data_IF_708469060991
#
_entry.id   IF_708469060991
#
_cell.length_a   1.000
_cell.length_b   1.000
_cell.length_c   1.000
_cell.angle_alpha   90.00
_cell.angle_beta   90.00
_cell.angle_gamma   90.00
#
_symmetry.space_group_name_H-M   'P 1'
#
loop_
_entity.id
_entity.type
_entity.pdbx_description
1 polymer ?
#
# COMPACT_ATOMS: atom_id res chain seq x y z
N UNK A 1 0.35 6.23 20.82
CA UNK A 1 0.87 5.43 22.49
C UNK A 1 1.50 3.83 22.03
N UNK A 2 2.10 3.75 23.09
CA UNK A 2 3.02 2.18 22.67
C UNK A 2 2.23 1.37 23.10
N UNK A 3 3.22 0.03 22.47
CA UNK A 3 2.16 -0.99 23.25
C UNK A 3 2.53 -1.65 24.52
N UNK A 4 3.49 -1.29 24.83
CA UNK A 4 4.05 -1.02 26.82
C UNK A 4 3.09 0.04 27.28
N UNK A 5 3.13 0.66 26.91
CA UNK A 5 2.12 1.83 27.69
C UNK A 5 0.27 1.44 27.68
N UNK A 6 0.06 0.61 26.81
CA UNK A 6 -1.38 0.19 26.57
C UNK A 6 -1.56 -0.97 27.94
N UNK A 7 -0.43 -2.09 27.85
CA UNK A 7 -0.30 -2.94 28.66
C UNK A 7 -0.06 -1.87 30.04
N UNK A 8 0.55 -1.63 30.38
CA UNK A 8 0.83 -1.27 32.01
C UNK A 8 -0.78 -0.51 31.95
N UNK A 9 -1.32 0.08 31.16
CA UNK A 9 -2.33 1.25 31.48
C UNK A 9 -3.57 0.25 32.18
N UNK A 10 -3.65 -1.16 31.00
CA UNK A 10 -4.88 -2.29 31.33
C UNK A 10 -4.83 -3.14 32.55
N UNK A 11 -2.90 -3.31 32.51
CA UNK A 11 -2.68 -4.15 33.48
C UNK A 11 -2.83 -3.26 35.06
N UNK A 12 -3.13 -2.20 35.21
CA UNK A 12 -3.25 -1.73 36.39
C UNK A 12 -4.96 -1.23 36.57
N UNK A 13 -5.55 -1.22 36.01
CA UNK A 13 -7.08 -1.23 36.47
C UNK A 13 -8.11 -2.38 36.68
N UNK A 14 -8.62 -2.41 37.73
CA UNK A 14 -8.40 -3.29 38.95
C UNK A 14 -10.45 -3.44 38.51
N UNK A 15 -11.28 -2.20 37.71
CA UNK A 15 -12.34 -2.77 37.97
C UNK A 15 -12.58 -1.58 36.22
N UNK A 16 -13.89 -1.69 36.04
CA UNK A 16 -14.41 -1.25 34.62
C UNK A 16 -14.05 0.66 35.67
N UNK A 17 -13.86 1.29 34.42
CA UNK A 17 -13.67 2.85 34.79
C UNK A 17 -15.41 3.55 35.49
N UNK A 18 -15.14 4.50 36.15
CA UNK A 18 -16.06 4.99 36.98
C UNK A 18 -17.31 5.29 35.83
N UNK A 19 -18.60 4.33 36.01
CA UNK A 19 -19.85 4.32 34.70
C UNK A 19 -20.42 5.27 36.36
N UNK A 20 -21.05 6.52 34.89
CA UNK A 20 -22.29 7.03 35.23
C UNK A 20 -23.23 6.41 35.69
N UNK A 21 -23.64 5.70 36.92
CA UNK A 21 -24.57 5.18 37.14
C UNK A 21 -26.01 5.04 37.36
N UNK A 22 -26.25 6.56 36.69
CA UNK A 22 -27.47 6.78 36.30
C UNK A 22 -28.48 6.09 35.72
N UNK A 23 -27.86 5.04 34.66
CA UNK A 23 -28.86 4.67 33.46
C UNK A 23 -28.97 2.88 34.09
N UNK A 24 -28.67 2.72 35.34
CA UNK A 24 -29.31 1.57 36.47
C UNK A 24 -30.97 1.73 36.72
N UNK A 25 -31.76 0.52 36.28
CA UNK A 25 -32.48 0.16 37.13
C UNK A 25 -32.02 0.26 38.65
N UNK A 26 -32.79 0.63 39.72
CA UNK A 26 -33.29 0.44 40.96
C UNK A 26 -32.73 -1.14 41.08
N UNK A 27 -32.00 -1.45 41.95
CA UNK A 27 -31.21 -2.54 42.00
C UNK A 27 -30.96 -3.28 40.51
N UNK A 28 -30.05 -3.14 40.06
CA UNK A 28 -29.12 -3.74 38.72
C UNK A 28 -28.84 -5.33 39.42
N UNK A 29 -29.10 -6.10 38.08
CA UNK A 29 -28.85 -7.81 38.61
C UNK A 29 -27.29 -7.77 38.46
N UNK A 30 -26.68 -8.75 38.72
CA UNK A 30 -25.35 -9.45 38.38
C UNK A 30 -24.81 -8.77 37.08
N UNK A 31 -25.76 -9.78 36.16
CA UNK A 31 -25.83 -9.51 34.68
C UNK A 31 -25.89 -8.07 33.85
N UNK A 32 -26.50 -7.38 34.96
CA UNK A 32 -26.75 -6.43 33.91
C UNK A 32 -25.46 -4.98 33.97
N UNK A 33 -25.07 -5.17 35.46
CA UNK A 33 -23.96 -4.50 36.15
C UNK A 33 -22.41 -5.36 34.99
N UNK A 34 -22.47 -6.56 34.59
CA UNK A 34 -21.50 -7.27 33.92
C UNK A 34 -21.46 -6.26 32.41
N UNK A 35 -22.84 -6.50 31.98
CA UNK A 35 -23.18 -5.90 30.35
C UNK A 35 -22.55 -4.62 30.47
N UNK A 36 -22.70 -4.07 31.26
CA UNK A 36 -22.54 -2.28 31.17
C UNK A 36 -20.78 -2.41 31.38
N UNK A 37 -20.82 -2.84 32.27
CA UNK A 37 -19.21 -2.94 32.47
C UNK A 37 -17.96 -3.46 31.39
N UNK A 38 -18.70 -4.39 30.93
CA UNK A 38 -18.10 -4.93 29.38
C UNK A 38 -18.08 -4.09 28.30
N UNK A 39 -19.53 -3.39 28.27
CA UNK A 39 -19.46 -2.48 27.14
C UNK A 39 -18.39 -1.43 27.26
N UNK A 40 -18.44 -0.93 28.24
CA UNK A 40 -17.71 0.55 28.36
C UNK A 40 -16.02 0.11 28.10
N UNK A 41 -15.38 -1.02 29.07
CA UNK A 41 -14.22 -1.62 28.80
C UNK A 41 -14.18 -1.91 27.36
N UNK A 42 -14.46 -2.73 26.59
CA UNK A 42 -14.50 -2.88 25.41
C UNK A 42 -14.61 -1.64 24.46
N UNK A 43 -15.24 -0.57 25.00
CA UNK A 43 -15.25 0.90 24.19
C UNK A 43 -13.95 1.48 24.35
N UNK A 44 -13.64 1.28 25.34
CA UNK A 44 -12.62 2.40 25.52
C UNK A 44 -11.05 1.13 24.94
N UNK A 45 -10.91 0.12 25.46
CA UNK A 45 -9.91 -0.84 24.47
C UNK A 45 -9.72 -0.47 22.82
N UNK A 46 -10.86 -0.48 22.48
CA UNK A 46 -10.89 -0.19 20.97
C UNK A 46 -10.62 1.39 20.82
N UNK A 47 -10.77 2.17 21.28
CA UNK A 47 -10.17 3.20 21.27
C UNK A 47 -9.00 3.57 21.51
N UNK A 48 -8.34 3.20 22.87
CA UNK A 48 -6.78 2.74 22.88
C UNK A 48 -6.29 2.11 21.93
N UNK A 49 -6.64 0.99 21.35
CA UNK A 49 -6.49 0.35 20.28
C UNK A 49 -6.38 1.28 18.98
N UNK A 50 -6.96 2.08 18.42
CA UNK A 50 -6.90 2.42 17.53
C UNK A 50 -5.85 3.83 17.71
N UNK A 51 -5.57 4.47 19.02
CA UNK A 51 -3.86 4.91 19.03
C UNK A 51 -2.88 4.03 19.01
N UNK A 52 -2.89 3.03 19.23
CA UNK A 52 -1.32 2.21 18.79
C UNK A 52 -1.21 2.86 17.41
N UNK A 53 -0.28 3.56 17.23
CA UNK A 53 0.43 3.66 15.93
C UNK A 53 0.28 2.13 15.06
N UNK A 54 -0.69 2.11 14.33
CA UNK A 54 -0.28 0.97 13.20
C UNK A 54 0.98 1.85 12.40
N UNK A 55 2.27 0.14 12.04
CA UNK A 55 2.96 1.14 11.54
C UNK A 55 2.50 1.77 9.75
N UNK A 56 2.68 2.36 9.49
CA UNK A 56 2.00 2.93 8.29
C UNK A 56 2.52 1.83 7.25
N UNK A 57 1.88 0.97 6.52
CA UNK A 57 2.32 0.35 5.48
C UNK A 57 3.26 1.35 4.58
N UNK A 58 4.82 0.99 4.79
CA UNK A 58 5.50 1.48 3.52
C UNK A 58 4.71 1.49 2.03
N UNK A 59 4.77 2.46 1.50
CA UNK A 59 4.17 2.81 0.25
C UNK A 59 5.70 2.36 -0.44
N UNK A 60 5.59 1.41 -1.67
CA UNK A 60 7.02 1.09 -2.82
C UNK A 60 6.11 1.10 -4.52
N UNK A 61 7.07 1.79 -5.09
CA UNK A 61 6.83 1.76 -6.18
C UNK A 61 6.52 0.18 -6.98
N UNK A 62 5.31 0.21 -7.64
CA UNK A 62 5.06 -0.66 -8.54
C UNK A 62 6.14 -1.65 -8.72
N UNK A 63 7.22 -1.37 -9.54
CA UNK A 63 7.84 -2.30 -10.03
C UNK A 63 9.10 -3.49 -8.76
N UNK A 64 8.75 -2.57 -7.65
CA UNK A 64 9.39 -3.30 -6.41
C UNK A 64 8.41 -3.91 -5.59
N UNK A 65 6.88 -3.90 -6.12
CA UNK A 65 5.93 -4.71 -5.38
C UNK A 65 5.84 -5.74 -6.82
N UNK A 66 5.94 -6.42 -7.94
CA UNK A 66 5.83 -7.10 -8.48
C UNK A 66 7.47 -8.05 -8.34
N UNK A 67 8.15 -7.03 -8.37
CA UNK A 67 9.36 -7.75 -7.59
C UNK A 67 9.25 -9.13 -6.58
N UNK A 68 8.61 -8.45 -5.61
CA UNK A 68 8.32 -8.79 -4.21
C UNK A 68 7.52 -10.10 -4.65
N UNK A 69 6.27 -10.14 -5.43
CA UNK A 69 5.78 -11.28 -5.85
C UNK A 69 6.03 -12.32 -6.43
N UNK A 70 7.22 -11.81 -7.42
CA UNK A 70 7.49 -12.72 -8.52
C UNK A 70 8.32 -13.82 -7.28
N UNK A 71 9.08 -12.97 -6.20
CA UNK A 71 10.27 -13.60 -5.25
C UNK A 71 9.35 -14.28 -4.92
N UNK A 72 7.85 -14.13 -4.29
CA UNK A 72 7.15 -14.75 -2.92
C UNK A 72 7.00 -16.31 -4.26
N UNK A 73 7.08 -16.34 -5.11
CA UNK A 73 6.54 -17.56 -6.28
C UNK A 73 7.60 -18.28 -6.53
N UNK A 74 9.08 -18.05 -6.00
CA UNK A 74 10.52 -18.71 -6.89
C UNK A 74 11.30 -18.72 -5.74
N UNK A 75 10.72 -18.51 -4.86
CA UNK A 75 11.73 -18.97 -3.38
C UNK A 75 10.83 -19.57 -2.58
N UNK A 76 11.89 -20.02 -1.59
CA UNK A 76 10.98 -21.02 0.03
C UNK A 76 10.55 -19.69 0.88
N UNK A 77 9.18 -20.02 1.06
CA UNK A 77 8.78 -19.17 1.94
C UNK A 77 9.58 -18.56 3.32
N UNK A 78 10.44 -19.23 4.15
CA UNK A 78 11.34 -19.35 4.94
C UNK A 78 12.06 -17.95 4.86
N UNK A 79 12.45 -17.26 3.46
CA UNK A 79 12.91 -16.39 3.30
C UNK A 79 12.17 -15.19 3.51
N UNK A 80 10.46 -15.15 3.84
CA UNK A 80 9.84 -14.10 3.85
C UNK A 80 9.29 -14.04 5.34
N UNK A 81 9.69 -14.94 6.19
CA UNK A 81 9.22 -15.04 7.71
C UNK A 81 9.50 -13.74 7.91
N UNK A 82 10.27 -12.98 7.52
CA UNK A 82 10.88 -11.48 8.82
C UNK A 82 11.54 -10.45 7.76
N UNK A 83 11.55 -9.57 7.89
CA UNK A 83 12.34 -8.52 6.75
C UNK A 83 13.88 -8.57 7.01
N UNK A 84 14.40 -9.13 8.09
CA UNK A 84 15.54 -9.08 8.94
C UNK A 84 16.52 -10.69 7.94
N UNK A 85 15.20 -12.10 7.83
CA UNK A 85 16.36 -12.74 6.67
C UNK A 85 15.74 -12.33 5.49
N UNK A 86 14.66 -12.02 4.93
CA UNK A 86 14.45 -11.13 3.92
C UNK A 86 16.05 -10.65 3.27
N UNK A 87 16.04 -9.50 3.88
CA UNK A 87 17.76 -8.85 3.78
C UNK A 87 18.52 -9.31 3.87
N UNK A 88 18.73 -10.53 4.75
CA UNK A 88 20.06 -10.94 4.51
C UNK A 88 20.45 -12.48 3.38
N UNK A 89 18.76 -12.90 2.79
CA UNK A 89 18.76 -13.45 1.61
C UNK A 89 19.04 -12.48 0.54
N UNK A 90 18.77 -11.59 0.27
CA UNK A 90 19.21 -10.71 -0.40
C UNK A 90 20.26 -9.72 -0.80
N UNK A 91 20.50 -10.04 0.18
CA UNK A 91 22.11 -9.04 0.63
C UNK A 91 23.20 -9.85 0.10
N UNK A 92 23.02 -11.24 -0.14
CA UNK A 92 23.69 -12.23 -0.71
C UNK A 92 24.03 -11.85 -2.44
N UNK A 93 22.88 -12.17 -2.58
CA UNK A 93 22.67 -11.21 -4.49
C UNK A 93 22.94 -10.02 -4.38
N UNK A 94 22.84 -9.08 -3.44
CA UNK A 94 23.07 -7.55 -4.13
C UNK A 94 25.14 -7.81 -4.31
N UNK A 95 25.45 -8.45 -3.19
CA UNK A 95 26.85 -7.71 -2.90
C UNK A 95 27.94 -8.93 -3.78
N UNK A 96 27.60 -10.47 -3.95
CA UNK A 96 27.87 -11.13 -5.09
C UNK A 96 27.15 -11.48 -6.25
N UNK A 97 27.35 -10.28 -7.35
CA UNK A 97 27.35 -10.68 -8.91
C UNK A 97 27.07 -12.07 -9.55
N UNK A 98 27.31 -13.23 -8.84
CA UNK A 98 27.54 -14.85 -9.26
C UNK A 98 26.65 -15.82 -8.66
N UNK A 99 25.31 -15.33 -8.28
CA UNK A 99 24.43 -16.50 -7.69
C UNK A 99 23.09 -16.49 -8.12
N UNK A 100 22.32 -15.74 -7.92
CA UNK A 100 20.82 -15.67 -7.99
C UNK A 100 20.49 -14.11 -8.88
N UNK A 101 19.74 -14.24 -10.48
CA UNK A 101 19.65 -13.30 -10.54
C UNK A 101 18.24 -12.53 -10.60
N UNK A 102 18.03 -12.48 -8.73
CA UNK A 102 16.75 -12.15 -8.70
C UNK A 102 16.71 -10.16 -8.61
N UNK A 103 17.94 -9.62 -8.23
CA UNK A 103 18.38 -8.19 -7.82
C UNK A 103 18.39 -7.89 -9.69
N UNK A 104 17.23 -7.19 -10.29
CA UNK A 104 17.95 -6.50 -11.51
C UNK A 104 19.04 -5.30 -11.13
N UNK A 105 18.83 -4.46 -12.15
CA UNK A 105 19.80 -3.17 -11.84
C UNK A 105 18.47 -2.12 -11.69
N UNK A 106 17.06 -2.41 -11.85
CA UNK A 106 16.22 -1.40 -11.04
C UNK A 106 16.03 -1.54 -10.08
N UNK A 107 16.17 -2.41 -9.15
CA UNK A 107 15.52 -2.95 -7.85
C UNK A 107 17.34 -2.41 -7.32
N UNK A 108 18.41 -3.07 -7.65
CA UNK A 108 19.99 -2.42 -7.09
C UNK A 108 19.71 -0.63 -6.89
N UNK A 109 19.23 -0.49 -8.08
CA UNK A 109 18.98 1.38 -8.16
C UNK A 109 18.21 1.85 -7.11
N UNK A 110 17.17 1.18 -6.75
CA UNK A 110 16.06 1.50 -5.72
C UNK A 110 16.35 1.28 -4.35
N UNK A 111 17.48 0.33 -3.93
CA UNK A 111 17.82 0.16 -3.05
C UNK A 111 19.08 0.53 -2.31
N UNK A 112 20.01 1.22 -3.72
CA UNK A 112 20.63 2.10 -3.42
C UNK A 112 20.58 3.10 -2.63
N UNK A 113 19.58 3.86 -2.76
CA UNK A 113 18.85 4.95 -1.78
C UNK A 113 18.32 5.11 -0.55
N UNK A 114 19.28 5.72 0.19
CA UNK A 114 19.40 5.79 1.73
C UNK A 114 17.80 5.42 2.27
N UNK A 115 17.50 4.40 2.99
CA UNK A 115 16.35 3.97 3.74
C UNK A 115 15.87 2.56 3.19
N UNK A 116 15.96 2.62 1.70
CA UNK A 116 14.84 1.55 1.37
C UNK A 116 15.05 0.24 1.59
N UNK A 117 16.40 -0.09 1.99
CA UNK A 117 16.59 -1.06 2.49
C UNK A 117 15.79 -1.80 4.29
N UNK A 118 15.53 -0.30 4.46
CA UNK A 118 14.49 0.09 6.26
C UNK A 118 13.24 -0.38 5.53
N UNK A 119 12.78 0.46 4.16
CA UNK A 119 11.85 0.01 3.98
C UNK A 119 11.54 -1.15 3.20
N UNK A 120 12.37 -1.92 2.48
CA UNK A 120 11.88 -3.36 2.52
C UNK A 120 11.71 -4.41 3.45
N UNK A 121 12.72 -4.26 4.80
CA UNK A 121 12.57 -4.84 5.76
C UNK A 121 10.78 -4.99 6.36
N UNK A 122 10.48 -3.92 6.50
CA UNK A 122 9.42 -3.60 7.04
C UNK A 122 8.08 -4.03 5.80
N UNK A 123 8.29 -4.00 4.69
CA UNK A 123 7.39 -3.96 3.51
C UNK A 123 7.15 -5.71 3.55
N UNK A 124 8.14 -6.88 4.19
CA UNK A 124 7.73 -8.13 4.30
C UNK A 124 7.15 -8.20 6.03
N UNK A 125 7.46 -7.18 6.89
CA UNK A 125 7.00 -7.78 7.96
C UNK A 125 5.44 -7.02 8.55
N UNK A 126 5.38 -6.03 7.99
CA UNK A 126 4.11 -4.74 7.73
C UNK A 126 3.14 -5.42 6.82
N UNK A 127 3.56 -5.72 5.61
CA UNK A 127 2.57 -5.47 4.69
C UNK A 127 3.25 -3.95 4.01
N UNK A 128 2.52 -3.59 2.97
CA UNK A 128 2.71 -2.40 2.01
C UNK A 128 1.87 -2.20 0.99
N UNK A 129 1.93 -0.82 0.51
CA UNK A 129 1.00 0.19 -0.63
C UNK A 129 1.58 0.02 -1.65
N UNK A 130 1.05 0.30 -2.61
CA UNK A 130 1.61 0.41 -3.95
C UNK A 130 1.65 1.73 -4.69
N UNK A 131 2.55 2.26 -4.34
CA UNK A 131 2.26 3.59 -5.21
C UNK A 131 1.80 3.36 -6.62
N UNK A 132 0.52 3.89 -6.56
CA UNK A 132 -0.61 4.49 -7.90
C UNK A 132 0.37 5.26 -8.63
N UNK A 133 1.04 4.58 -9.76
CA UNK A 133 1.53 5.31 -10.55
C UNK A 133 0.48 6.31 -11.36
N UNK A 134 1.62 7.42 -11.49
CA UNK A 134 0.26 8.58 -12.00
C UNK A 134 0.33 8.31 -13.87
N UNK A 135 -1.15 9.01 -13.61
CA UNK A 135 -1.40 8.22 -15.33
C UNK A 135 -2.14 9.72 -15.62
N UNK A 136 -1.91 9.84 -17.25
CA UNK A 136 -1.75 10.76 -17.86
C UNK A 136 -2.60 10.88 -19.17
N UNK A 137 -3.52 11.74 -19.77
CA UNK A 137 -4.38 11.35 -20.74
C UNK A 137 -3.19 12.44 -22.03
N UNK A 138 -3.03 12.43 -23.38
CA UNK A 138 -2.12 12.98 -23.92
C UNK A 138 -3.24 13.43 -24.98
N UNK A 139 -2.95 14.76 -25.72
CA UNK A 139 -4.04 15.50 -26.34
C UNK A 139 -3.39 16.51 -27.27
N UNK A 140 -3.18 15.65 -28.36
CA UNK A 140 -2.66 16.20 -29.81
C UNK A 140 -3.65 17.00 -31.08
N UNK A 141 -3.68 18.30 -31.00
CA UNK A 141 -4.97 18.62 -31.87
C UNK A 141 -6.42 18.30 -31.31
N UNK A 142 -6.52 18.17 -30.68
CA UNK A 142 -7.88 17.89 -30.01
C UNK A 142 -8.37 16.13 -30.16
N UNK A 143 -7.68 15.63 -30.00
CA UNK A 143 -7.54 14.44 -30.18
C UNK A 143 -6.81 13.87 -28.86
N UNK A 144 -7.47 12.33 -28.24
CA UNK A 144 -6.83 12.02 -27.26
C UNK A 144 -5.55 10.70 -27.97
N UNK A 145 -4.45 10.02 -27.36
CA UNK A 145 -3.70 8.89 -27.82
C UNK A 145 -4.54 7.89 -27.47
N UNK A 146 -4.87 7.24 -27.87
CA UNK A 146 -5.52 5.89 -27.57
C UNK A 146 -4.72 4.80 -27.65
N UNK A 147 -4.16 3.73 -27.05
CA UNK A 147 -3.59 2.49 -26.42
C UNK A 147 -4.90 1.03 -26.87
N UNK A 148 -5.12 0.59 -27.82
CA UNK A 148 -5.77 -0.24 -28.05
C UNK A 148 -5.31 -1.92 -27.37
N UNK A 149 -5.71 -1.90 -26.55
CA UNK A 149 -5.32 -3.80 -26.58
C UNK A 149 -5.95 -4.42 -27.07
N UNK A 150 -7.14 -4.53 -27.06
CA UNK A 150 -7.81 -5.57 -28.05
C UNK A 150 -7.29 -5.86 -29.41
N UNK A 151 -6.26 -5.21 -30.18
CA UNK A 151 -5.98 -4.82 -31.69
C UNK A 151 -4.73 -5.14 -31.66
N UNK A 152 -3.71 -5.95 -30.99
CA UNK A 152 -2.13 -5.53 -31.24
C UNK A 152 -1.62 -4.80 -30.86
N UNK A 153 -1.94 -3.70 -29.91
CA UNK A 153 -0.91 -2.78 -29.26
C UNK A 153 -1.06 -1.36 -30.49
N UNK A 154 -2.32 -1.41 -30.91
CA UNK A 154 -2.15 -0.09 -32.33
C UNK A 154 -2.61 1.03 -30.88
N UNK A 155 -1.86 2.04 -31.56
CA UNK A 155 -1.71 3.29 -31.14
C UNK A 155 -2.70 4.00 -32.38
N UNK A 156 -3.20 4.67 -31.27
CA UNK A 156 -4.29 5.85 -32.83
C UNK A 156 -4.95 7.10 -31.91
N UNK A 157 -5.26 8.06 -32.31
CA UNK A 157 -5.37 9.60 -32.00
C UNK A 157 -6.89 9.02 -32.21
N UNK A 158 -8.23 9.63 -31.40
CA UNK A 158 -9.47 9.40 -31.40
C UNK A 158 -9.88 10.62 -30.47
N UNK A 159 -10.93 10.79 -31.32
CA UNK A 159 -12.16 12.07 -30.98
C UNK A 159 -12.61 12.20 -29.50
N UNK A 160 -12.95 13.35 -29.13
CA UNK A 160 -13.95 13.17 -27.78
C UNK A 160 -14.71 12.31 -27.65
N UNK A 161 -15.73 12.19 -28.99
CA UNK A 161 -16.68 11.22 -28.71
C UNK A 161 -16.31 9.74 -28.72
N UNK A 162 -15.51 9.54 -30.00
CA UNK A 162 -15.00 8.36 -29.75
C UNK A 162 -14.18 7.76 -28.09
N UNK A 163 -13.62 8.55 -27.88
CA UNK A 163 -12.87 8.01 -26.64
C UNK A 163 -13.77 7.63 -25.44
N UNK A 164 -14.81 8.34 -25.02
CA UNK A 164 -16.23 8.08 -24.55
C UNK A 164 -16.28 6.32 -24.25
N UNK A 165 -16.37 5.96 -25.37
CA UNK A 165 -16.24 4.39 -25.99
C UNK A 165 -15.19 3.15 -25.92
N UNK A 166 -14.42 4.17 -25.34
CA UNK A 166 -12.81 3.51 -25.18
C UNK A 166 -13.17 3.08 -23.47
N UNK A 167 -12.27 2.07 -22.95
CA UNK A 167 -11.89 1.96 -21.67
C UNK A 167 -10.78 2.69 -21.28
N UNK A 168 -11.13 2.89 -20.49
CA UNK A 168 -10.14 3.93 -19.16
C UNK A 168 -8.55 4.18 -19.83
N UNK A 169 -8.01 2.47 -19.20
CA UNK A 169 -7.11 1.89 -19.42
C UNK A 169 -6.53 2.19 -20.85
N UNK A 170 -7.37 2.66 -21.71
CA UNK A 170 -6.63 2.88 -23.43
C UNK A 170 -6.14 3.98 -23.47
N UNK A 171 -6.81 5.26 -22.42
CA UNK A 171 -6.08 6.67 -23.15
C UNK A 171 -5.54 7.34 -21.54
N UNK A 172 -5.58 6.56 -20.73
CA UNK A 172 -4.89 7.10 -19.42
C UNK A 172 -3.78 6.07 -19.21
N UNK A 173 -2.49 6.71 -19.33
CA UNK A 173 -1.40 6.15 -19.54
C UNK A 173 0.12 6.65 -18.77
N UNK A 174 0.70 5.23 -18.56
CA UNK A 174 1.66 5.89 -17.67
C UNK A 174 2.84 6.46 -18.42
N UNK A 175 3.34 7.72 -17.67
CA UNK A 175 4.80 8.20 -18.36
C UNK A 175 5.51 7.39 -19.12
N UNK A 176 5.70 5.88 -18.62
CA UNK A 176 6.43 4.97 -19.12
C UNK A 176 5.90 4.58 -20.60
N UNK A 177 4.62 4.17 -20.65
CA UNK A 177 3.76 4.03 -21.76
C UNK A 177 3.95 4.99 -22.79
N UNK A 178 3.68 5.71 -22.66
CA UNK A 178 4.02 7.14 -23.65
C UNK A 178 4.87 7.68 -24.33
N UNK A 179 6.01 7.57 -22.96
CA UNK A 179 7.62 7.51 -23.88
C UNK A 179 8.04 6.07 -25.13
N UNK A 180 7.48 5.02 -24.43
CA UNK A 180 7.47 4.02 -25.08
C UNK A 180 6.87 3.85 -26.01
N UNK A 181 6.04 4.44 -26.44
CA UNK A 181 5.03 4.75 -27.89
C UNK A 181 5.83 5.88 -28.60
N UNK A 182 5.91 6.88 -27.99
CA UNK A 182 7.21 8.24 -28.68
C UNK A 182 7.23 9.22 -27.42
N UNK A 183 8.68 9.69 -27.19
CA UNK A 183 9.09 10.82 -26.16
C UNK A 183 8.70 12.12 -26.78
N UNK A 184 8.28 12.55 -28.02
CA UNK A 184 7.45 13.77 -28.32
C UNK A 184 6.35 13.64 -28.02
N UNK A 185 5.88 12.76 -27.52
CA UNK A 185 4.20 13.23 -26.88
C UNK A 185 4.12 12.96 -25.55
N UNK A 186 5.24 13.19 -25.02
CA UNK A 186 5.52 13.97 -23.45
C UNK A 186 4.89 15.07 -23.26
N UNK A 187 5.09 16.24 -23.93
CA UNK A 187 4.62 17.64 -23.64
C UNK A 187 3.75 17.51 -23.99
N UNK A 188 2.63 16.69 -24.54
CA UNK A 188 1.13 16.83 -24.87
C UNK A 188 0.45 15.91 -23.33
N UNK A 189 0.78 15.64 -22.41
CA UNK A 189 0.59 14.90 -21.43
C UNK A 189 0.39 15.61 -20.62
N UNK A 190 -1.45 15.59 -20.17
CA UNK A 190 -1.75 16.29 -18.69
C UNK A 190 -1.71 15.10 -17.95
N UNK A 191 -1.91 15.38 -16.65
CA UNK A 191 -2.36 14.31 -15.31
C UNK A 191 -3.58 14.37 -15.22
N UNK A 192 -4.05 13.05 -14.95
CA UNK A 192 -5.07 12.80 -14.15
C UNK A 192 -5.60 12.80 -13.28
N UNK A 193 -6.34 14.01 -12.84
CA UNK A 193 -6.36 13.99 -10.97
C UNK A 193 -7.11 13.14 -10.68
N UNK A 194 -6.56 12.39 -9.58
CA UNK A 194 -7.51 10.97 -9.17
C UNK A 194 -8.40 11.90 -8.14
N UNK A 195 -9.61 12.09 -8.64
CA UNK A 195 -10.94 12.37 -7.56
C UNK A 195 -10.46 11.12 -6.49
N UNK A 196 -10.25 11.86 -5.09
CA UNK A 196 -10.07 11.17 -4.31
C UNK A 196 -11.71 11.11 -3.63
N UNK A 197 -12.40 10.10 -3.81
CA UNK A 197 -13.27 9.37 -3.39
C UNK A 197 -12.92 9.21 -1.58
N UNK A 198 -13.48 10.19 -0.97
CA UNK A 198 -13.06 10.59 0.62
C UNK A 198 -14.31 9.85 1.63
#
# INVERSE_FOLDING_TARGET
MNKQELIDKWGSKTGAPSYEISDFSINPSKNDMYIAGYGVARAEIIEDLKQLDEPQNPVVPQFVAEWIEKLRKQIVPYHFESGARFMMFIGRDFHHKKGLTLINEEIRQWLEKDGNEVILSNVIDYGYEVEKEPLYRVVINNRYLAKMSNFSDVVILVSEDEISECATESYELTEKQIKAIDERYWPFAVPVEEVAEG
#
